data_IF_966886182991
#
_entry.id   IF_966886182991
#
_cell.length_a   1.000
_cell.length_b   1.000
_cell.length_c   1.000
_cell.angle_alpha   90.00
_cell.angle_beta   90.00
_cell.angle_gamma   90.00
#
_symmetry.space_group_name_H-M   'P 1'
#
loop_
_entity.id
_entity.type
_entity.pdbx_description
1 polymer ?
#
# COMPACT_ATOMS: atom_id res chain seq x y z
N UNK A 1 5.97 -9.22 -10.34
CA UNK A 1 4.64 -8.76 -9.24
C UNK A 1 4.45 -8.01 -9.24
N UNK A 2 2.92 -7.81 -9.90
CA UNK A 2 2.09 -6.83 -10.00
C UNK A 2 0.85 -6.41 -8.91
N UNK A 3 0.04 -5.04 -8.97
CA UNK A 3 -0.69 -4.62 -8.09
C UNK A 3 -1.85 -5.50 -9.04
N UNK A 4 -2.93 -6.88 -8.33
CA UNK A 4 -4.01 -7.02 -8.91
C UNK A 4 -5.14 -6.56 -8.02
N UNK A 5 -6.27 -5.65 -8.49
CA UNK A 5 -7.64 -5.35 -7.81
C UNK A 5 -8.53 -6.46 -8.13
N UNK A 6 -9.13 -7.19 -7.36
CA UNK A 6 -10.20 -7.72 -7.10
C UNK A 6 -11.29 -6.76 -6.34
N UNK A 7 -12.37 -6.45 -7.61
CA UNK A 7 -13.44 -5.23 -7.72
C UNK A 7 -14.52 -5.80 -6.57
N UNK A 8 -14.66 -6.91 -6.39
CA UNK A 8 -15.84 -7.68 -5.89
C UNK A 8 -15.45 -8.63 -4.84
N UNK A 9 -16.15 -8.89 -3.64
CA UNK A 9 -16.17 -10.50 -3.18
C UNK A 9 -16.47 -11.50 -4.08
N UNK A 10 -15.31 -12.30 -3.86
CA UNK A 10 -15.43 -14.13 -4.58
C UNK A 10 -16.07 -14.96 -3.72
N UNK A 11 -17.78 -15.28 -3.50
CA UNK A 11 -17.51 -16.23 -2.93
C UNK A 11 -17.29 -17.99 -3.48
N UNK A 12 -16.69 -19.03 -2.35
CA UNK A 12 -16.05 -19.84 -2.76
C UNK A 12 -16.60 -21.00 -2.01
N UNK A 13 -16.69 -22.17 -2.43
CA UNK A 13 -16.78 -23.63 -1.37
C UNK A 13 -15.84 -24.46 -1.70
N UNK A 14 -15.20 -25.55 -1.11
CA UNK A 14 -14.84 -26.48 -1.23
C UNK A 14 -14.32 -27.28 0.60
N UNK A 15 -13.39 -27.78 0.40
CA UNK A 15 -13.10 -28.74 1.31
C UNK A 15 -11.71 -28.81 1.47
N UNK A 16 -10.91 -28.79 2.89
CA UNK A 16 -9.53 -29.54 3.05
C UNK A 16 -8.45 -30.60 2.57
N UNK A 17 -7.89 -30.08 1.58
CA UNK A 17 -7.16 -31.24 1.77
C UNK A 17 -6.12 -32.15 2.65
N UNK A 18 -6.27 -32.94 2.66
CA UNK A 18 -5.68 -33.63 3.53
C UNK A 18 -4.31 -34.44 3.71
N UNK A 19 -3.90 -34.49 2.35
CA UNK A 19 -2.45 -34.64 1.73
C UNK A 19 -1.83 -33.32 1.23
N UNK A 20 -1.20 -32.22 1.73
CA UNK A 20 -0.76 -31.74 1.18
C UNK A 20 1.28 -31.60 0.85
N UNK A 21 1.41 -31.74 -0.36
CA UNK A 21 0.91 -31.34 -1.83
C UNK A 21 0.11 -32.14 -2.84
N UNK A 22 0.74 -33.48 -2.36
CA UNK A 22 0.00 -34.88 -3.48
C UNK A 22 -1.00 -34.94 -3.52
N UNK A 23 -2.13 -34.57 -2.74
CA UNK A 23 -3.41 -34.50 -2.98
C UNK A 23 -4.03 -33.65 -3.69
N UNK A 24 -3.44 -32.58 -3.89
CA UNK A 24 -4.10 -31.10 -4.37
C UNK A 24 -4.67 -31.67 -5.68
N UNK A 25 -4.49 -32.70 -6.50
CA UNK A 25 -4.99 -32.79 -7.99
C UNK A 25 -6.32 -33.58 -7.64
N UNK A 26 -6.31 -34.69 -6.91
CA UNK A 26 -7.11 -35.78 -6.72
C UNK A 26 -8.63 -34.42 -6.08
N UNK A 27 -7.96 -33.41 -5.12
CA UNK A 27 -9.15 -32.77 -4.32
C UNK A 27 -10.05 -31.68 -5.70
N UNK A 28 -9.15 -31.13 -6.50
CA UNK A 28 -9.76 -30.79 -7.59
C UNK A 28 -10.41 -31.14 -9.00
N UNK A 29 -9.85 -32.12 -9.03
CA UNK A 29 -10.73 -33.53 -9.87
C UNK A 29 -12.43 -34.26 -9.61
N UNK A 30 -12.24 -33.85 -7.49
CA UNK A 30 -13.11 -34.42 -7.18
C UNK A 30 -14.16 -33.32 -6.90
N UNK A 31 -13.96 -31.76 -6.96
CA UNK A 31 -14.75 -30.63 -7.50
C UNK A 31 -15.10 -30.51 -9.03
N UNK A 32 -14.33 -30.60 -9.99
CA UNK A 32 -14.59 -31.12 -11.18
C UNK A 32 -15.74 -31.99 -11.38
N UNK A 33 -15.85 -32.99 -10.93
CA UNK A 33 -16.95 -34.23 -11.25
C UNK A 33 -18.26 -33.80 -10.21
N UNK A 34 -17.89 -33.44 -9.17
CA UNK A 34 -19.43 -33.50 -7.98
C UNK A 34 -20.18 -32.09 -9.00
N UNK A 35 -19.59 -30.87 -9.14
CA UNK A 35 -20.05 -29.81 -8.87
C UNK A 35 -20.79 -29.91 -10.34
N UNK A 36 -21.96 -29.29 -10.24
CA UNK A 36 -22.65 -28.90 -11.55
C UNK A 36 -21.97 -28.23 -12.57
N UNK A 37 -21.95 -27.87 -13.91
CA UNK A 37 -20.94 -26.83 -14.30
C UNK A 37 -19.36 -27.04 -13.82
N UNK A 38 -19.16 -27.62 -13.47
CA UNK A 38 -17.27 -27.80 -12.54
C UNK A 38 -16.64 -26.93 -13.70
N UNK A 39 -16.70 -27.51 -15.03
CA UNK A 39 -15.54 -27.12 -16.32
C UNK A 39 -15.71 -25.94 -16.37
N UNK A 40 -16.64 -25.17 -16.18
CA UNK A 40 -17.31 -23.50 -16.44
C UNK A 40 -17.10 -22.73 -15.21
N UNK A 41 -16.57 -23.07 -14.11
CA UNK A 41 -15.65 -22.48 -12.59
C UNK A 41 -14.59 -22.00 -12.69
N UNK A 42 -14.95 -20.88 -11.85
CA UNK A 42 -13.06 -20.53 -11.56
C UNK A 42 -13.13 -21.72 -10.21
N UNK A 43 -11.20 -22.00 -10.35
CA UNK A 43 -10.98 -22.67 -8.76
C UNK A 43 -9.90 -21.80 -8.27
N UNK A 44 -10.09 -22.27 -7.06
CA UNK A 44 -9.06 -21.70 -5.82
C UNK A 44 -8.10 -22.57 -5.12
N UNK A 45 -7.36 -22.39 -4.97
CA UNK A 45 -6.25 -23.06 -3.99
C UNK A 45 -5.90 -21.62 -2.87
N UNK A 46 -6.44 -22.25 -1.71
CA UNK A 46 -6.54 -21.37 -0.11
C UNK A 46 -5.90 -22.01 0.26
N UNK A 47 -4.72 -21.36 1.11
CA UNK A 47 -3.68 -21.67 1.65
C UNK A 47 -3.08 -20.42 3.10
N UNK A 48 -2.89 -21.21 4.05
CA UNK A 48 -2.38 -20.92 5.15
C UNK A 48 -1.71 -21.68 6.50
N UNK A 49 -0.44 -21.04 7.23
CA UNK A 49 0.04 -21.42 7.49
C UNK A 49 -1.18 -21.81 9.47
N UNK A 50 -1.22 -22.93 9.87
CA UNK A 50 -1.31 -23.08 11.25
C UNK A 50 -0.54 -22.67 12.34
N UNK A 51 -1.31 -22.95 13.77
CA UNK A 51 -0.27 -22.20 14.68
C UNK A 51 1.27 -23.31 15.18
N UNK A 52 1.11 -24.03 13.96
CA UNK A 52 2.45 -24.96 14.25
C UNK A 52 3.34 -25.22 12.89
N UNK A 53 2.61 -23.95 12.21
CA UNK A 53 4.23 -23.90 10.79
C UNK A 53 3.41 -24.87 9.77
N UNK A 54 2.31 -26.02 9.90
CA UNK A 54 2.15 -26.79 9.00
C UNK A 54 0.71 -26.07 8.00
N UNK A 55 1.33 -26.33 6.65
CA UNK A 55 0.43 -25.39 5.65
C UNK A 55 -1.17 -26.27 5.34
N UNK A 56 -2.11 -25.68 5.95
CA UNK A 56 -3.44 -26.24 5.70
C UNK A 56 -3.74 -25.56 4.13
N UNK A 57 -4.44 -26.24 3.27
CA UNK A 57 -3.98 -25.83 2.16
C UNK A 57 -5.90 -26.47 1.87
N UNK A 58 -6.62 -25.58 1.24
CA UNK A 58 -8.33 -26.17 0.40
C UNK A 58 -8.73 -25.88 -0.98
N UNK A 59 -8.59 -27.05 -2.18
CA UNK A 59 -9.51 -26.86 -2.59
C UNK A 59 -11.20 -26.06 -2.94
N UNK A 60 -11.21 -24.98 -3.66
CA UNK A 60 -12.54 -24.43 -3.60
C UNK A 60 -12.76 -24.25 -4.84
N UNK A 61 -14.25 -23.69 -5.47
CA UNK A 61 -14.52 -23.50 -6.32
C UNK A 61 -15.46 -22.62 -6.43
N UNK A 62 -15.67 -21.25 -7.42
CA UNK A 62 -16.48 -20.35 -7.10
C UNK A 62 -18.35 -20.62 -7.14
N UNK A 63 -18.41 -20.25 -5.78
CA UNK A 63 -19.86 -20.22 -5.60
C UNK A 63 -20.74 -19.33 -6.50
N UNK A 64 -21.81 -19.80 -7.45
CA UNK A 64 -22.11 -19.47 -8.32
C UNK A 64 -23.55 -18.56 -8.08
N UNK A 65 -24.03 -19.40 -6.97
CA UNK A 65 -25.56 -19.31 -6.90
C UNK A 65 -25.24 -19.65 -5.39
N UNK A 66 -26.27 -18.71 -4.70
CA UNK A 66 -26.26 -19.24 -3.34
C UNK A 66 -27.14 -20.21 -2.50
N UNK A 67 -25.81 -20.55 -1.47
CA UNK A 67 -26.83 -21.78 -0.65
C UNK A 67 -25.81 -22.93 -1.76
N UNK A 68 -24.98 -23.38 -2.97
CA UNK A 68 -24.17 -24.49 -3.09
C UNK A 68 -23.50 -24.77 -2.17
N UNK A 69 -22.67 -24.01 -1.64
CA UNK A 69 -21.67 -24.36 -0.57
C UNK A 69 -22.83 -25.65 0.38
N UNK A 70 -24.07 -25.38 1.00
CA UNK A 70 -24.45 -26.19 2.07
C UNK A 70 -25.55 -27.50 0.81
N UNK A 71 -26.05 -27.08 -0.09
CA UNK A 71 -25.83 -28.69 -0.91
C UNK A 71 -24.99 -29.54 -1.29
N UNK A 72 -23.83 -28.65 -1.64
CA UNK A 72 -22.87 -29.76 -1.62
C UNK A 72 -21.90 -30.46 -0.52
N UNK A 73 -22.52 -29.86 0.62
CA UNK A 73 -21.98 -29.96 1.95
C UNK A 73 -20.56 -29.86 2.20
N UNK A 74 -20.15 -28.22 2.10
CA UNK A 74 -18.52 -27.88 1.76
C UNK A 74 -18.77 -26.42 2.58
N UNK A 75 -17.55 -26.47 2.96
CA UNK A 75 -17.39 -25.26 3.70
C UNK A 75 -17.59 -23.87 2.70
N UNK A 76 -18.23 -22.78 3.40
CA UNK A 76 -18.04 -21.26 2.15
C UNK A 76 -17.05 -20.86 2.94
N UNK A 77 -16.29 -19.89 2.30
CA UNK A 77 -15.23 -18.94 2.35
C UNK A 77 -15.84 -17.90 1.45
N UNK A 78 -14.65 -16.38 1.95
CA UNK A 78 -14.90 -15.41 0.68
C UNK A 78 -13.51 -14.99 0.66
N UNK A 79 -13.05 -14.85 -0.61
CA UNK A 79 -11.75 -14.14 -0.79
C UNK A 79 -12.47 -12.37 -1.42
N UNK A 80 -12.28 -11.83 -0.10
CA UNK A 80 -12.48 -10.22 -0.42
C UNK A 80 -12.31 -9.51 -1.46
N UNK A 81 -13.33 -8.75 -1.85
CA UNK A 81 -12.53 -7.16 -2.37
C UNK A 81 -11.29 -6.58 -1.82
N UNK A 82 -10.36 -5.97 -3.07
CA UNK A 82 -9.22 -5.39 -2.29
C UNK A 82 -8.15 -5.27 -2.96
N UNK A 83 -7.32 -5.08 -2.61
CA UNK A 83 -5.90 -4.88 -3.70
C UNK A 83 -5.30 -5.88 -2.96
N UNK A 84 -4.55 -6.82 -4.39
CA UNK A 84 -3.70 -8.07 -3.97
C UNK A 84 -2.05 -7.90 -4.17
N UNK A 85 -1.41 -8.08 -4.13
CA UNK A 85 -0.19 -8.12 -4.74
C UNK A 85 -0.29 -9.52 -5.76
N UNK A 86 0.10 -9.91 -7.07
CA UNK A 86 -0.02 -10.83 -7.66
C UNK A 86 1.54 -11.26 -8.73
N UNK A 87 0.99 -12.46 -9.21
CA UNK A 87 1.93 -12.86 -9.83
C UNK A 87 1.49 -14.22 -11.19
N UNK A 88 1.50 -13.85 -11.89
CA UNK A 88 0.88 -14.42 -13.47
C UNK A 88 1.93 -15.80 -13.50
N UNK A 89 1.57 -17.07 -13.21
CA UNK A 89 2.35 -18.43 -13.68
C UNK A 89 1.41 -19.01 -14.98
N UNK A 90 2.59 -18.93 -16.34
CA UNK A 90 1.74 -19.91 -17.08
C UNK A 90 2.40 -21.07 -17.36
N UNK A 91 1.62 -22.10 -17.85
CA UNK A 91 1.54 -23.47 -18.02
C UNK A 91 2.11 -24.04 -16.63
N UNK A 92 1.46 -23.50 -15.80
CA UNK A 92 1.63 -23.73 -14.37
C UNK A 92 1.22 -25.96 -14.14
N UNK A 93 0.71 -26.18 -14.76
CA UNK A 93 0.69 -27.65 -14.72
C UNK A 93 1.95 -28.63 -15.11
N UNK A 94 3.11 -27.92 -15.57
CA UNK A 94 4.57 -28.21 -15.87
C UNK A 94 5.00 -28.07 -14.45
N UNK A 95 5.99 -29.50 -13.80
CA UNK A 95 6.24 -29.84 -12.23
C UNK A 95 7.14 -28.62 -12.25
N UNK A 96 8.40 -28.29 -12.98
CA UNK A 96 9.00 -27.03 -13.10
C UNK A 96 8.28 -26.27 -12.44
N UNK A 97 7.53 -25.41 -13.06
CA UNK A 97 6.55 -24.34 -12.74
C UNK A 97 6.20 -24.43 -11.12
N UNK A 98 4.77 -25.71 -11.11
CA UNK A 98 4.43 -26.20 -9.56
C UNK A 98 5.60 -26.03 -8.54
N UNK A 99 6.62 -26.64 -8.74
CA UNK A 99 7.88 -26.14 -7.95
C UNK A 99 8.37 -24.81 -7.54
N UNK A 100 7.98 -23.71 -8.17
CA UNK A 100 8.62 -22.32 -7.99
C UNK A 100 6.98 -21.65 -7.43
N UNK A 101 5.80 -22.01 -7.05
CA UNK A 101 5.08 -21.63 -6.58
C UNK A 101 5.27 -21.02 -4.64
N UNK A 102 6.04 -22.29 -4.03
CA UNK A 102 6.35 -21.63 -2.92
C UNK A 102 7.41 -20.63 -2.85
N UNK A 103 8.22 -20.47 -3.78
CA UNK A 103 9.03 -19.31 -4.21
C UNK A 103 8.34 -17.78 -4.07
N UNK A 104 7.29 -17.79 -5.04
CA UNK A 104 6.78 -16.90 -5.36
C UNK A 104 5.98 -16.41 -4.33
N UNK A 105 5.00 -17.32 -4.02
CA UNK A 105 4.80 -16.41 -2.39
C UNK A 105 5.49 -16.27 -1.20
N UNK A 106 6.85 -16.95 -1.02
CA UNK A 106 7.60 -16.72 -0.09
C UNK A 106 8.15 -15.17 -0.19
N UNK A 107 8.03 -14.92 -2.13
CA UNK A 107 8.79 -13.30 -2.30
C UNK A 107 7.89 -12.75 -2.16
N UNK A 108 6.39 -12.91 -2.07
CA UNK A 108 5.27 -11.89 -1.90
C UNK A 108 5.50 -11.77 -0.26
N UNK A 109 5.49 -12.92 0.47
CA UNK A 109 5.22 -12.88 1.98
C UNK A 109 6.81 -11.49 2.83
N UNK A 110 7.78 -11.48 2.15
CA UNK A 110 8.77 -10.15 2.13
C UNK A 110 8.33 -8.86 1.90
N UNK A 111 7.49 -8.76 0.92
CA UNK A 111 6.82 -7.33 0.71
C UNK A 111 6.26 -6.73 1.83
N UNK A 112 6.34 -5.48 1.96
CA UNK A 112 6.15 -4.74 3.09
C UNK A 112 4.52 -4.85 2.79
N UNK A 113 4.17 -4.53 2.04
CA UNK A 113 2.86 -3.92 1.40
C UNK A 113 1.75 -4.96 2.10
N UNK A 114 2.05 -6.33 1.93
CA UNK A 114 1.12 -8.06 2.30
C UNK A 114 0.51 -7.93 3.33
N UNK A 115 -0.50 -8.39 3.71
CA UNK A 115 -0.87 -8.72 5.01
C UNK A 115 -0.56 -10.42 5.09
N UNK A 116 0.46 -10.63 5.66
CA UNK A 116 1.00 -11.70 5.87
C UNK A 116 0.06 -12.62 7.15
N UNK A 117 -1.17 -12.43 7.82
CA UNK A 117 -1.88 -12.89 8.54
C UNK A 117 -3.30 -13.49 7.88
N UNK A 118 -3.39 -12.92 5.92
CA UNK A 118 -4.11 -13.64 4.67
C UNK A 118 -3.80 -14.86 4.41
N UNK A 119 -4.79 -15.33 4.00
CA UNK A 119 -4.47 -17.29 2.93
C UNK A 119 -3.03 -16.28 1.87
N UNK A 120 -3.01 -17.11 1.44
CA UNK A 120 -2.36 -16.92 0.11
C UNK A 120 -3.58 -17.68 -0.89
N UNK A 121 -3.17 -17.22 -2.11
CA UNK A 121 -4.32 -17.66 -3.09
C UNK A 121 -3.68 -17.75 -4.34
N UNK A 122 -4.18 -19.13 -4.95
CA UNK A 122 -3.70 -19.56 -6.32
C UNK A 122 -5.29 -19.92 -7.19
N UNK A 123 -5.72 -18.68 -7.95
CA UNK A 123 -6.30 -18.51 -8.51
C UNK A 123 -6.40 -19.41 -9.99
N UNK A 124 -7.02 -20.52 -10.10
CA UNK A 124 -6.27 -21.05 -11.38
C UNK A 124 -7.55 -20.67 -12.58
N UNK A 125 -7.33 -19.60 -13.80
CA UNK A 125 -7.44 -18.60 -14.44
C UNK A 125 -8.01 -19.53 -15.71
N UNK A 126 -6.98 -20.39 -16.11
CA UNK A 126 -7.70 -21.22 -17.49
C UNK A 126 -6.56 -22.30 -17.19
N UNK A 127 -6.26 -22.98 -18.31
CA UNK A 127 -5.35 -24.41 -18.18
C UNK A 127 -3.58 -23.83 -19.00
N UNK A 128 -3.61 -22.86 -18.75
CA UNK A 128 -2.27 -22.51 -19.18
C UNK A 128 -1.97 -21.20 -17.90
N UNK A 129 -2.99 -20.58 -17.10
CA UNK A 129 -2.74 -19.62 -16.47
C UNK A 129 -3.46 -19.79 -15.41
N UNK A 130 -2.78 -19.86 -14.24
CA UNK A 130 -2.60 -19.57 -12.25
C UNK A 130 -2.03 -18.11 -11.69
N UNK A 131 -3.01 -17.11 -11.35
CA UNK A 131 -2.71 -16.53 -10.72
C UNK A 131 -2.41 -16.34 -9.04
N UNK A 132 -1.04 -16.42 -8.69
CA UNK A 132 -0.77 -16.39 -7.24
C UNK A 132 -0.96 -14.90 -7.36
N UNK A 133 -1.78 -14.69 -5.47
CA UNK A 133 -1.66 -13.55 -4.80
C UNK A 133 -2.05 -13.61 -3.19
N UNK A 134 -1.61 -12.55 -2.74
CA UNK A 134 -1.73 -12.42 -1.69
C UNK A 134 -2.35 -10.98 -1.12
N UNK A 135 -3.24 -10.69 -0.21
CA UNK A 135 -3.85 -9.29 0.05
C UNK A 135 -3.21 -8.48 0.44
N UNK A 136 -2.93 -7.26 0.39
CA UNK A 136 -2.37 -5.71 0.68
C UNK A 136 -3.31 -5.53 1.80
N UNK A 137 -2.49 -4.89 2.57
CA UNK A 137 -2.54 -4.00 3.91
C UNK A 137 -2.62 -2.14 3.46
N UNK A 138 -3.65 -1.75 3.11
CA UNK A 138 -3.84 -0.78 3.13
C UNK A 138 -3.12 0.26 3.42
N UNK A 139 -2.85 -0.06 4.73
CA UNK A 139 -1.99 0.61 5.95
C UNK A 139 -0.80 0.99 5.69
N UNK A 140 -0.57 -0.37 5.11
CA UNK A 140 0.80 -0.63 4.95
C UNK A 140 1.40 -0.52 3.33
N UNK A 141 0.65 -0.24 2.22
CA UNK A 141 0.50 -0.19 0.98
C UNK A 141 0.91 1.54 1.56
N UNK A 142 0.22 2.87 1.92
CA UNK A 142 0.15 4.12 2.29
C UNK A 142 1.71 4.62 3.00
N UNK A 143 1.99 3.88 3.96
CA UNK A 143 3.21 4.24 4.64
C UNK A 143 4.30 3.98 3.57
N UNK A 144 4.28 2.88 2.53
CA UNK A 144 5.65 2.01 1.72
C UNK A 144 5.57 3.08 0.48
N UNK A 145 4.48 4.29 0.48
CA UNK A 145 4.51 5.33 -0.45
C UNK A 145 4.45 6.42 -0.04
N UNK A 146 4.27 6.51 1.52
CA UNK A 146 5.31 7.89 1.99
C UNK A 146 6.73 7.78 1.94
N UNK A 147 7.16 6.36 1.80
CA UNK A 147 8.52 6.33 2.31
C UNK A 147 9.21 6.52 0.75
N UNK A 148 8.49 5.63 -0.05
CA UNK A 148 8.89 6.11 -1.57
C UNK A 148 9.00 7.37 -1.91
N UNK A 149 7.75 8.23 -1.56
CA UNK A 149 7.76 9.69 -2.36
C UNK A 149 9.30 10.41 -1.18
N UNK A 150 9.56 10.21 -0.10
CA UNK A 150 10.21 10.79 0.63
C UNK A 150 11.74 10.02 0.51
N UNK A 151 11.47 9.14 -0.05
CA UNK A 151 12.97 8.28 -0.97
C UNK A 151 13.46 9.16 -2.07
N UNK A 152 12.13 9.73 -3.36
CA UNK A 152 12.39 10.63 -4.35
C UNK A 152 12.74 12.08 -3.96
N UNK A 153 12.13 12.51 -2.90
CA UNK A 153 12.53 13.92 -2.66
C UNK A 153 13.95 14.22 -2.72
N UNK A 154 14.41 12.80 -1.57
CA UNK A 154 15.84 12.64 -1.11
C UNK A 154 16.77 12.73 -2.52
N UNK A 155 16.53 11.78 -3.03
CA UNK A 155 17.44 11.13 -4.17
C UNK A 155 17.42 12.52 -4.93
N UNK A 156 16.37 13.33 -5.72
CA UNK A 156 16.62 14.55 -6.14
C UNK A 156 17.46 15.65 -5.79
N UNK A 157 17.65 15.68 -4.51
CA UNK A 157 18.77 16.96 -3.95
C UNK A 157 20.00 16.41 -3.60
N UNK A 158 20.11 14.93 -3.03
CA UNK A 158 21.49 14.48 -3.52
C UNK A 158 22.26 14.61 -4.76
N UNK A 159 22.33 14.68 -5.77
CA UNK A 159 23.25 14.94 -6.70
C UNK A 159 23.47 16.66 -7.05
N UNK A 160 22.73 17.77 -6.43
CA UNK A 160 22.68 18.86 -6.40
C UNK A 160 23.97 19.19 -5.78
N UNK A 161 24.71 20.14 -6.39
CA UNK A 161 25.70 21.24 -5.73
C UNK A 161 25.18 22.06 -4.72
N UNK A 162 25.93 22.68 -3.66
CA UNK A 162 25.66 23.40 -3.11
C UNK A 162 24.94 24.72 -2.87
N UNK A 163 25.85 25.26 -5.18
CA UNK A 163 25.40 26.31 -4.82
C UNK A 163 24.26 25.75 -5.53
N UNK A 164 23.78 24.89 -6.58
CA UNK A 164 23.04 24.90 -7.21
C UNK A 164 21.29 24.64 -5.89
N UNK A 165 21.80 24.07 -5.35
CA UNK A 165 20.71 23.49 -3.71
C UNK A 165 20.06 25.71 -3.43
N UNK A 166 20.82 26.31 -3.74
CA UNK A 166 20.88 27.53 -2.95
C UNK A 166 20.71 28.57 -4.16
N UNK A 167 20.51 28.14 -5.25
CA UNK A 167 19.96 28.94 -6.68
C UNK A 167 18.91 29.15 -6.80
N UNK A 168 17.99 30.31 -6.76
CA UNK A 168 16.86 30.74 -7.82
C UNK A 168 16.64 30.51 -8.94
N UNK A 169 15.94 29.22 -8.89
CA UNK A 169 15.41 29.03 -10.09
C UNK A 169 15.02 30.44 -11.16
N UNK A 170 14.15 30.89 -10.70
CA UNK A 170 12.58 32.41 -11.10
C UNK A 170 12.88 32.97 -10.06
N UNK A 171 11.98 34.04 -10.39
CA UNK A 171 11.72 35.05 -9.23
C UNK A 171 10.29 34.66 -8.64
N UNK A 172 10.63 34.92 -7.64
CA UNK A 172 9.45 34.27 -6.42
C UNK A 172 9.27 33.05 -6.24
N UNK A 173 9.95 31.63 -6.40
CA UNK A 173 10.41 30.38 -6.20
C UNK A 173 11.47 30.34 -4.66
N UNK A 174 11.27 29.37 -4.28
CA UNK A 174 11.82 28.61 -3.52
C UNK A 174 12.76 27.98 -4.33
N UNK A 175 14.31 28.26 -3.66
CA UNK A 175 15.12 27.28 -3.69
C UNK A 175 14.95 25.78 -3.17
N UNK A 176 16.01 25.13 -4.31
CA UNK A 176 15.68 23.43 -3.44
C UNK A 176 16.30 23.00 -2.07
N UNK A 177 17.18 24.28 -1.33
CA UNK A 177 16.96 24.30 -0.21
C UNK A 177 15.97 24.60 0.76
N UNK A 178 15.21 25.92 0.51
CA UNK A 178 13.76 26.16 0.77
C UNK A 178 12.66 24.67 0.81
N UNK A 179 12.79 24.41 -0.49
CA UNK A 179 11.35 23.22 -0.54
C UNK A 179 12.07 22.27 0.56
N UNK A 180 12.91 21.53 0.40
CA UNK A 180 13.43 20.90 1.53
C UNK A 180 13.30 21.23 3.06
N UNK A 181 13.62 22.35 3.36
CA UNK A 181 13.41 22.91 4.44
C UNK A 181 12.18 22.79 4.84
N UNK A 182 11.25 23.46 3.67
CA UNK A 182 10.06 23.53 4.37
C UNK A 182 9.19 21.67 4.58
N UNK A 183 9.53 21.16 3.51
CA UNK A 183 8.92 19.59 3.92
C UNK A 183 9.39 19.11 5.56
N UNK A 184 10.76 19.61 5.61
CA UNK A 184 11.75 19.09 6.60
C UNK A 184 10.63 20.33 8.00
N UNK A 185 10.12 20.87 7.78
CA UNK A 185 9.39 21.92 8.86
C UNK A 185 7.89 20.85 9.63
N UNK A 186 7.61 20.64 8.40
CA UNK A 186 5.73 19.68 7.80
C UNK A 186 5.82 18.49 8.43
N UNK A 187 7.32 17.73 8.13
CA UNK A 187 6.90 16.62 7.88
C UNK A 187 7.21 16.78 10.36
N UNK A 188 8.00 17.44 10.66
CA UNK A 188 8.06 17.25 12.45
C UNK A 188 6.87 18.16 12.91
N UNK A 189 6.04 19.16 12.43
CA UNK A 189 4.74 19.49 12.77
C UNK A 189 3.86 18.20 12.80
N UNK A 190 3.96 17.24 11.43
CA UNK A 190 2.87 16.49 11.86
C UNK A 190 3.30 15.26 12.32
N UNK A 191 4.49 15.12 12.93
CA UNK A 191 5.01 14.39 13.58
C UNK A 191 4.70 14.48 15.32
N UNK A 192 4.44 15.81 15.70
CA UNK A 192 3.92 16.34 16.91
C UNK A 192 2.59 16.23 16.65
N UNK A 193 1.95 16.09 16.02
CA UNK A 193 0.24 16.10 15.99
C UNK A 193 0.07 14.71 15.78
N UNK A 194 0.78 14.20 15.64
CA UNK A 194 0.47 12.49 16.02
C UNK A 194 0.83 12.35 17.17
N UNK A 195 1.36 12.80 17.79
CA UNK A 195 1.73 12.19 19.18
C UNK A 195 0.33 12.29 20.11
N UNK A 196 0.06 13.51 19.92
CA UNK A 196 -1.35 14.16 20.08
C UNK A 196 -2.59 13.23 20.44
N UNK A 197 -3.36 13.14 21.68
CA UNK A 197 -4.27 12.18 22.56
C UNK A 197 -5.62 12.77 21.36
N UNK A 198 -5.97 11.75 20.24
CA UNK A 198 -7.34 11.69 19.68
C UNK A 198 -8.47 11.40 20.30
N UNK A 199 -9.45 11.36 19.67
CA UNK A 199 -10.82 10.56 19.82
C UNK A 199 -11.20 9.68 19.02
N UNK A 200 -11.86 9.07 19.36
CA UNK A 200 -12.49 7.98 18.06
C UNK A 200 -13.29 8.63 16.93
N UNK A 201 -12.88 8.24 15.77
CA UNK A 201 -13.72 9.75 14.91
C UNK A 201 -14.97 8.98 14.86
N UNK A 202 -15.94 10.28 14.59
CA UNK A 202 -17.69 9.51 14.59
C UNK A 202 -17.95 10.12 13.04
N UNK A 203 -16.87 9.88 12.76
CA UNK A 203 -16.93 9.67 10.98
C UNK A 203 -16.09 8.92 9.91
N UNK A 204 -16.54 8.68 8.83
CA UNK A 204 -15.62 7.71 7.84
C UNK A 204 -14.11 8.61 8.23
N UNK A 205 -12.92 7.38 8.99
CA UNK A 205 -11.66 8.35 8.61
C UNK A 205 -11.31 8.59 7.68
N UNK A 206 -11.49 8.33 6.47
CA UNK A 206 -11.36 8.67 4.93
C UNK A 206 -12.13 9.63 4.48
N UNK A 207 -12.53 10.42 4.89
CA UNK A 207 -14.19 11.39 4.34
C UNK A 207 -12.97 12.17 3.63
N UNK A 208 -11.99 12.85 3.98
CA UNK A 208 -11.51 14.14 3.72
C UNK A 208 -10.76 13.77 2.21
N UNK A 209 -9.61 12.25 2.65
CA UNK A 209 -8.83 12.39 1.64
C UNK A 209 -9.39 12.47 0.39
N UNK A 210 -10.06 12.48 -0.57
CA UNK A 210 -10.37 12.99 -1.79
C UNK A 210 -10.43 14.46 -1.64
N UNK A 211 -10.56 14.96 -0.73
CA UNK A 211 -10.35 16.72 -0.96
C UNK A 211 -8.72 16.88 -0.54
N UNK A 212 -8.23 16.43 0.12
CA UNK A 212 -6.77 15.96 0.53
C UNK A 212 -6.11 16.00 -1.12
N UNK A 213 -6.38 14.81 -1.83
CA UNK A 213 -5.79 14.61 -2.53
C UNK A 213 -5.99 15.51 -4.30
N UNK A 214 -7.21 16.15 -4.34
CA UNK A 214 -7.29 16.86 -5.35
C UNK A 214 -7.24 18.32 -4.95
N UNK A 215 -6.81 18.43 -3.93
CA UNK A 215 -5.86 20.15 -3.27
C UNK A 215 -4.52 19.82 -3.49
N UNK A 216 -4.00 18.96 -2.95
CA UNK A 216 -2.47 19.05 -2.92
C UNK A 216 -2.18 18.11 -4.49
N UNK A 217 -2.70 17.77 -5.40
CA UNK A 217 -2.29 17.24 -6.70
C UNK A 217 -2.63 18.23 -7.92
N UNK A 218 -3.34 19.33 -7.62
CA UNK A 218 -3.81 20.04 -8.50
C UNK A 218 -2.32 20.82 -8.88
N UNK A 219 -1.38 20.64 -9.30
CA UNK A 219 -0.54 21.61 -9.57
C UNK A 219 -0.77 22.95 -10.25
N UNK A 220 -1.57 23.11 -10.61
CA UNK A 220 -1.81 24.25 -11.11
C UNK A 220 -2.52 25.54 -10.56
N UNK A 221 -2.71 24.99 -9.24
CA UNK A 221 -2.89 26.22 -8.11
C UNK A 221 -1.84 26.41 -7.21
N UNK A 222 -1.76 27.68 -6.93
CA UNK A 222 -0.81 27.98 -5.83
C UNK A 222 -1.05 28.27 -4.50
N UNK A 223 -0.47 27.16 -3.93
CA UNK A 223 -1.20 27.56 -2.01
C UNK A 223 0.17 28.10 -1.42
N UNK A 224 -0.79 28.34 0.06
CA UNK A 224 -0.02 29.41 0.42
C UNK A 224 0.31 28.39 2.15
N UNK A 225 1.56 28.61 1.84
CA UNK A 225 2.32 27.53 3.50
C UNK A 225 2.05 28.83 4.54
N UNK A 226 1.25 28.22 5.83
CA UNK A 226 1.14 28.60 7.23
C UNK A 226 2.20 29.19 6.95
N UNK A 227 2.65 30.70 8.51
CA UNK A 227 4.11 31.05 8.42
C UNK A 227 4.69 30.41 9.41
N UNK A 228 4.57 29.31 10.13
CA UNK A 228 5.65 28.74 10.76
C UNK A 228 6.12 27.31 9.94
N UNK A 229 6.10 27.55 8.49
CA UNK A 229 6.65 26.06 7.98
C UNK A 229 7.37 27.00 7.00
N UNK A 230 7.14 28.07 7.01
CA UNK A 230 7.52 28.88 5.95
C UNK A 230 9.40 28.81 5.97
N UNK A 231 10.41 28.56 4.83
CA UNK A 231 11.88 28.14 4.97
C UNK A 231 12.52 29.57 5.25
N UNK A 232 13.40 29.80 6.44
CA UNK A 232 14.38 31.50 6.21
C UNK A 232 15.11 31.96 4.66
N UNK A 233 15.43 32.96 4.69
CA UNK A 233 15.96 33.48 3.66
C UNK A 233 17.55 33.23 4.39
N UNK A 234 17.86 32.18 3.67
CA UNK A 234 19.21 32.27 4.21
C UNK A 234 20.06 31.58 2.63
N UNK A 235 21.91 31.04 3.01
CA UNK A 235 22.36 30.41 2.49
C UNK A 235 22.61 29.09 3.63
N UNK A 236 21.97 27.75 3.06
CA UNK A 236 22.28 26.55 3.20
C UNK A 236 23.31 25.61 2.91
N UNK A 237 23.96 24.92 4.07
CA UNK A 237 24.92 23.51 4.03
C UNK A 237 23.72 22.80 3.50
N UNK A 238 24.29 21.92 2.55
CA UNK A 238 23.92 20.39 1.56
C UNK A 238 23.52 19.81 2.75
N UNK A 239 24.36 19.12 3.83
CA UNK A 239 24.85 18.14 4.29
C UNK A 239 23.46 18.42 5.22
N UNK A 240 23.74 19.64 5.87
CA UNK A 240 22.10 19.92 7.31
C UNK A 240 21.02 20.02 6.52
N UNK A 241 21.00 20.17 5.20
CA UNK A 241 19.89 20.01 4.42
C UNK A 241 18.79 18.57 4.19
N UNK A 242 20.17 17.87 3.99
CA UNK A 242 19.74 16.28 3.77
C UNK A 242 19.76 15.48 4.75
N UNK A 243 20.29 15.92 5.71
CA UNK A 243 20.38 15.28 6.99
C UNK A 243 18.98 15.95 7.61
N UNK A 244 18.67 16.91 7.80
CA UNK A 244 17.36 17.20 8.63
C UNK A 244 16.30 16.58 8.11
N UNK A 245 16.08 16.34 6.52
CA UNK A 245 14.87 15.85 5.89
C UNK A 245 14.84 14.71 6.10
N UNK A 246 15.88 13.51 6.08
CA UNK A 246 15.89 12.17 6.53
C UNK A 246 15.97 11.62 7.86
N UNK A 247 15.99 12.60 8.83
CA UNK A 247 15.23 12.55 10.48
C UNK A 247 14.17 13.09 10.48
N UNK A 248 14.06 14.09 9.85
CA UNK A 248 12.27 14.35 9.98
C UNK A 248 11.46 13.10 9.30
N UNK A 249 11.63 12.37 8.23
CA UNK A 249 11.01 11.43 7.62
C UNK A 249 10.95 9.96 8.31
N UNK A 250 12.34 10.06 8.77
CA UNK A 250 12.23 8.47 9.79
C UNK A 250 11.59 8.82 11.15
N UNK A 251 11.29 10.15 12.17
CA UNK A 251 10.70 10.50 12.97
C UNK A 251 9.37 10.40 12.64
N UNK A 252 8.95 10.88 11.72
CA UNK A 252 7.25 10.82 11.61
C UNK A 252 6.89 9.72 11.12
N UNK A 253 7.41 9.08 9.89
CA UNK A 253 7.38 7.63 9.91
C UNK A 253 7.04 6.62 11.09
N UNK A 254 8.06 6.75 12.42
CA UNK A 254 8.01 6.08 13.96
C UNK A 254 6.68 6.55 14.29
N UNK A 255 6.15 7.96 14.31
CA UNK A 255 5.11 8.46 14.81
C UNK A 255 3.99 8.13 14.00
N UNK A 256 4.08 7.65 13.19
CA UNK A 256 2.94 7.24 11.95
C UNK A 256 1.99 5.16 12.48
N UNK A 257 3.94 4.94 12.72
CA UNK A 257 3.66 3.75 12.85
C UNK A 257 2.65 3.24 14.11
N UNK A 258 3.02 4.12 14.85
CA UNK A 258 2.74 4.15 16.60
C UNK A 258 1.26 4.82 16.48
N UNK A 259 1.09 5.69 16.07
CA UNK A 259 -0.61 6.22 15.43
C UNK A 259 -1.70 5.65 15.55
N UNK A 260 -2.66 5.36 16.36
CA UNK A 260 -4.15 5.06 15.96
C UNK A 260 -5.06 6.20 14.82
N UNK A 261 -5.09 5.63 13.23
CA UNK A 261 -5.34 6.42 12.24
C UNK A 261 -6.48 6.56 12.56
N UNK A 262 -7.71 5.67 13.29
CA UNK A 262 -8.64 6.24 13.64
C UNK A 262 -9.20 7.00 14.83
N UNK A 263 -8.46 7.68 14.97
CA UNK A 263 -8.38 8.66 15.76
C UNK A 263 -8.77 10.42 14.90
N UNK A 264 -9.30 11.09 15.37
CA UNK A 264 -9.15 12.40 15.03
C UNK A 264 -9.01 13.24 16.05
N UNK A 265 -8.24 14.21 15.91
CA UNK A 265 -7.65 15.51 16.46
C UNK A 265 -7.81 16.79 15.55
N UNK A 266 -7.83 17.81 16.39
CA UNK A 266 -8.27 19.59 16.31
C UNK A 266 -6.58 20.24 15.77
N UNK A 267 -6.44 20.72 14.41
CA UNK A 267 -5.42 21.18 14.02
C UNK A 267 -6.21 22.59 13.64
N UNK A 268 -6.28 23.49 14.23
CA UNK A 268 -7.25 24.60 13.57
C UNK A 268 -6.43 25.63 12.65
N UNK A 269 -5.42 25.79 12.93
CA UNK A 269 -4.27 26.32 12.17
C UNK A 269 -4.38 25.90 10.56
N UNK A 270 -4.22 24.92 10.54
CA UNK A 270 -4.16 24.17 8.78
C UNK A 270 -5.18 23.12 8.59
N UNK A 271 -6.16 22.54 9.43
CA UNK A 271 -7.12 21.51 8.91
C UNK A 271 -8.08 21.53 9.59
N UNK A 272 -8.31 21.88 10.92
CA UNK A 272 -9.76 21.97 11.82
C UNK A 272 -9.03 20.34 12.29
N UNK A 273 -10.74 19.54 12.78
CA UNK A 273 -10.51 18.34 13.02
C UNK A 273 -10.30 17.86 11.30
N UNK A 274 -9.25 16.67 11.64
CA UNK A 274 -8.91 15.73 10.99
C UNK A 274 -8.48 14.54 11.80
N UNK A 275 -8.33 13.61 11.04
CA UNK A 275 -8.26 11.61 11.19
C UNK A 275 -6.62 11.72 10.80
N UNK A 276 -6.06 10.74 11.95
CA UNK A 276 -4.23 10.82 12.14
C UNK A 276 -4.69 10.07 10.64
N UNK A 277 -5.33 9.15 9.93
CA UNK A 277 -5.10 8.60 8.65
C UNK A 277 -5.31 9.62 7.34
N UNK A 278 -6.31 10.73 7.65
CA UNK A 278 -5.57 12.09 6.74
C UNK A 278 -4.50 12.36 6.44
N UNK A 279 -3.87 12.35 8.12
CA UNK A 279 -3.08 12.87 8.11
C UNK A 279 -1.75 12.24 7.13
N UNK A 280 -2.07 10.82 7.40
CA UNK A 280 -1.14 10.24 6.28
C UNK A 280 -1.30 10.45 4.91
N UNK A 281 -2.25 10.49 4.48
CA UNK A 281 -2.78 11.03 2.90
C UNK A 281 -2.05 11.79 2.36
N UNK A 282 -2.82 13.37 3.69
CA UNK A 282 -1.86 14.79 3.70
C UNK A 282 0.00 14.38 3.14
N UNK A 283 0.54 13.98 3.85
CA UNK A 283 1.74 13.56 4.00
C UNK A 283 2.07 13.32 2.67
N UNK A 284 1.57 12.26 2.12
CA UNK A 284 1.82 11.54 0.84
C UNK A 284 1.83 12.69 -0.53
N UNK A 285 0.81 13.42 -0.25
CA UNK A 285 -0.17 14.32 -1.63
C UNK A 285 0.91 15.55 -1.24
N UNK A 286 1.26 15.62 -0.20
CA UNK A 286 2.56 16.88 0.49
C UNK A 286 3.62 16.91 -0.28
N UNK A 287 3.82 15.79 -0.14
CA UNK A 287 5.58 14.95 -0.43
C UNK A 287 5.66 15.02 -1.99
N UNK A 288 4.53 14.52 -2.50
CA UNK A 288 4.50 14.75 -3.99
C UNK A 288 4.13 15.76 -5.19
N UNK A 289 3.86 16.68 -4.36
CA UNK A 289 3.93 18.44 -4.76
C UNK A 289 4.66 18.76 -4.77
N UNK A 290 5.69 18.53 -3.66
CA UNK A 290 6.88 18.49 -3.47
C UNK A 290 8.19 18.41 -4.40
N UNK A 291 7.91 17.10 -4.63
CA UNK A 291 8.62 16.52 -5.60
C UNK A 291 8.61 16.99 -7.02
N UNK A 292 7.48 17.35 -7.22
CA UNK A 292 7.35 17.75 -8.68
C UNK A 292 7.52 19.28 -8.01
N UNK A 293 7.69 19.97 -7.31
CA UNK A 293 7.98 21.35 -7.68
C UNK A 293 9.40 21.54 -7.59
N UNK A 294 10.08 19.82 -7.08
CA UNK A 294 11.53 20.03 -7.01
C UNK A 294 12.12 20.07 -8.77
N UNK A 295 11.36 18.79 -8.91
CA UNK A 295 11.89 18.54 -10.67
C UNK A 295 11.53 19.81 -11.99
N UNK A 296 10.75 21.20 -10.72
CA UNK A 296 10.89 22.27 -11.84
C UNK A 296 12.05 23.16 -11.37
N UNK A 297 12.41 23.32 -10.58
CA UNK A 297 13.34 24.21 -10.05
C UNK A 297 14.56 23.32 -10.46
N UNK A 298 15.14 22.00 -10.38
CA UNK A 298 15.86 21.40 -10.80
C UNK A 298 16.30 21.81 -12.65
N UNK A 299 15.15 21.68 -13.26
CA UNK A 299 15.19 22.12 -14.77
C UNK A 299 15.80 23.52 -14.80
N UNK A 300 15.81 24.77 -13.84
CA UNK A 300 15.95 25.97 -13.83
C UNK A 300 17.39 26.58 -13.49
N UNK A 301 18.39 25.11 -12.95
CA UNK A 301 19.46 25.43 -12.00
C UNK A 301 20.47 24.81 -12.99
#
# INVERSE_FOLDING_TARGET
>A
MEKYTLTKDVPVFGFQVKSFPEGVGDAFDTLLRKIQDGKQRAYYGISKMDDKGAIIYYADAEEKIPGEAEKYNYERKIIPKGDYLAETIHNWHNPTKLACIKDVFHAMMQDRRVDNTKPCIEWYKTEAEMLCMMQMDPGKELFASIESAANELLALLLPLREAQLNAIPFKGSWTAAQLATHVTKSNNGIAQALEMKGKPAGRNPEERVKELQDTFLNFSIKLQSPPFIIPEEQQYKKEAVTDALKKSNEHLMTMAMAANPKEIINLPAAFGEITKLELFHFVLYHTQRHIHQLKNVIRHI
#
